data_IF_273709248288
#
_entry.id   IF_273709248288
#
_cell.length_a   1.000
_cell.length_b   1.000
_cell.length_c   1.000
_cell.angle_alpha   90.00
_cell.angle_beta   90.00
_cell.angle_gamma   90.00
#
_symmetry.space_group_name_H-M   'P 1'
#
loop_
_entity.id
_entity.type
_entity.pdbx_description
1 polymer ?
#
# COMPACT_ATOMS: atom_id res chain seq x y z
N UNK A 1 -4.86 -9.62 16.05
CA UNK A 1 -3.58 -8.51 15.95
C UNK A 1 -4.58 -7.48 17.40
N UNK A 2 -5.65 -7.51 17.43
CA UNK A 2 -6.23 -6.08 18.62
C UNK A 2 -5.40 -6.87 19.88
N UNK A 3 -5.65 -7.81 20.09
CA UNK A 3 -5.48 -8.43 21.59
C UNK A 3 -4.25 -8.20 22.16
N UNK A 4 -2.61 -7.74 21.47
CA UNK A 4 -2.03 -7.58 21.63
C UNK A 4 -1.69 -6.35 22.26
N UNK A 5 -2.35 -5.10 22.43
CA UNK A 5 -2.71 -3.79 22.92
C UNK A 5 -3.79 -3.82 24.01
N UNK A 6 -4.83 -4.71 23.12
CA UNK A 6 -6.05 -4.69 24.36
C UNK A 6 -5.89 -5.65 26.01
N UNK A 7 -5.29 -6.94 25.38
CA UNK A 7 -5.55 -8.02 26.89
C UNK A 7 -3.99 -8.33 26.59
N UNK A 8 -3.32 -7.91 25.58
CA UNK A 8 -1.47 -8.60 25.67
C UNK A 8 -1.32 -9.48 24.98
N UNK A 9 -0.01 -10.22 25.10
CA UNK A 9 0.57 -11.67 24.72
C UNK A 9 1.31 -12.12 25.82
N UNK A 10 0.49 -13.34 26.07
CA UNK A 10 0.97 -14.29 27.23
C UNK A 10 2.40 -15.25 26.26
N UNK A 11 3.36 -14.57 27.62
CA UNK A 11 4.45 -15.80 27.19
C UNK A 11 4.56 -16.69 27.89
N UNK A 12 5.31 -17.92 27.91
CA UNK A 12 6.50 -18.63 28.95
C UNK A 12 7.53 -18.02 29.76
N UNK A 13 7.25 -18.13 30.85
CA UNK A 13 8.00 -17.55 32.07
C UNK A 13 9.39 -17.59 31.73
N UNK A 14 9.78 -18.59 31.02
CA UNK A 14 11.47 -18.62 30.48
C UNK A 14 11.91 -17.81 29.16
N UNK A 15 11.01 -17.62 28.77
CA UNK A 15 11.13 -16.23 27.25
C UNK A 15 11.17 -14.98 27.94
N UNK A 16 9.96 -14.93 29.02
CA UNK A 16 10.03 -13.57 29.58
C UNK A 16 11.43 -13.16 30.30
N UNK A 17 11.39 -13.95 31.08
CA UNK A 17 13.00 -13.75 31.73
C UNK A 17 14.20 -13.57 30.83
N UNK A 18 14.36 -13.99 29.88
CA UNK A 18 15.43 -13.82 28.81
C UNK A 18 15.20 -12.12 28.21
N UNK A 19 14.21 -11.49 27.90
CA UNK A 19 14.13 -10.56 27.18
C UNK A 19 13.78 -9.50 28.22
N UNK A 20 13.15 -9.70 29.83
CA UNK A 20 12.86 -8.31 30.52
C UNK A 20 13.98 -7.41 30.96
N UNK A 21 15.50 -8.67 31.13
CA UNK A 21 16.64 -7.36 31.29
C UNK A 21 17.12 -6.67 30.23
N UNK A 22 16.51 -6.86 29.02
CA UNK A 22 16.98 -6.08 27.75
C UNK A 22 16.59 -4.44 28.42
N UNK A 23 17.03 -3.64 27.84
CA UNK A 23 16.96 -2.01 27.95
C UNK A 23 16.16 -1.39 27.10
N UNK A 24 15.53 -0.45 27.60
CA UNK A 24 14.34 -0.17 26.74
C UNK A 24 13.15 -1.27 26.88
N UNK A 25 13.27 -2.82 27.12
CA UNK A 25 12.06 -3.62 27.51
C UNK A 25 10.98 -2.94 28.33
N UNK A 26 11.25 -2.61 29.74
CA UNK A 26 9.98 -1.96 30.62
C UNK A 26 9.46 -0.78 30.07
N UNK A 27 9.91 -0.11 29.17
CA UNK A 27 9.44 1.25 28.20
C UNK A 27 8.38 0.82 27.18
N UNK A 28 8.73 -0.49 26.59
CA UNK A 28 8.20 -0.60 25.06
C UNK A 28 6.68 -1.49 25.66
N UNK A 29 6.84 -2.53 26.94
CA UNK A 29 6.02 -3.12 27.20
C UNK A 29 5.24 -2.62 28.35
N UNK A 30 4.12 -2.66 28.87
CA UNK A 30 3.23 -2.77 29.76
C UNK A 30 3.26 -4.13 30.83
N UNK A 31 3.99 -4.72 31.66
CA UNK A 31 3.26 -5.68 32.60
C UNK A 31 2.68 -5.07 33.74
N UNK A 32 1.31 -6.42 33.42
CA UNK A 32 0.46 -6.30 34.99
C UNK A 32 1.08 -7.02 35.87
N UNK A 33 2.15 -7.66 35.79
CA UNK A 33 2.70 -8.10 36.90
C UNK A 33 2.22 -10.15 36.58
N UNK A 34 1.56 -10.19 35.74
CA UNK A 34 1.13 -11.46 35.34
C UNK A 34 0.76 -11.94 34.53
N UNK A 35 2.52 -11.69 33.69
CA UNK A 35 3.31 -12.73 32.38
C UNK A 35 2.57 -12.04 31.06
N UNK A 36 1.64 -10.78 31.18
CA UNK A 36 1.39 -10.46 29.78
C UNK A 36 1.58 -9.10 29.63
N UNK A 37 2.78 -9.08 28.34
CA UNK A 37 3.12 -7.92 27.77
C UNK A 37 2.25 -7.36 26.99
N UNK A 38 2.23 -6.24 27.16
CA UNK A 38 0.98 -5.32 26.38
C UNK A 38 1.66 -3.98 25.84
N UNK A 39 1.77 -4.22 24.38
CA UNK A 39 1.80 -2.84 23.52
C UNK A 39 0.65 -1.85 23.59
N UNK A 40 2.01 -0.54 23.88
CA UNK A 40 1.01 0.51 23.54
C UNK A 40 -0.06 0.59 22.71
N UNK A 41 -1.36 1.23 22.59
CA UNK A 41 -2.40 1.27 21.85
C UNK A 41 -1.80 2.36 20.12
N UNK A 42 -1.57 1.64 19.23
CA UNK A 42 -1.45 2.56 18.05
C UNK A 42 -1.55 3.45 18.18
N UNK A 43 -1.31 4.78 17.39
CA UNK A 43 -1.95 6.28 17.49
C UNK A 43 -3.22 6.14 15.89
N UNK A 44 -3.11 5.52 15.21
CA UNK A 44 -4.21 5.40 14.07
C UNK A 44 -5.17 4.62 14.90
N UNK A 45 -5.55 3.99 15.54
CA UNK A 45 -6.85 3.45 16.13
C UNK A 45 -7.31 3.82 17.51
N UNK A 46 -6.33 5.12 17.97
CA UNK A 46 -7.07 5.49 19.37
C UNK A 46 -7.91 6.02 19.58
N UNK A 47 -8.55 6.36 18.20
CA UNK A 47 -10.18 7.33 18.11
C UNK A 47 -11.08 6.46 17.54
N UNK A 48 -10.62 5.75 16.47
CA UNK A 48 -11.43 4.60 15.88
C UNK A 48 -10.68 3.80 15.14
N UNK A 49 -11.10 2.11 15.26
CA UNK A 49 -10.28 1.11 15.33
C UNK A 49 -10.12 0.20 14.18
N UNK A 50 -11.51 1.48 13.33
CA UNK A 50 -11.54 0.69 11.88
C UNK A 50 -11.34 1.36 11.12
N UNK A 51 -10.89 2.67 11.29
CA UNK A 51 -10.78 3.98 10.19
C UNK A 51 -9.29 3.77 9.17
N UNK A 52 -8.52 3.26 9.43
CA UNK A 52 -7.41 2.47 8.80
C UNK A 52 -7.90 1.61 7.45
N UNK A 53 -9.37 1.11 7.56
CA UNK A 53 -9.78 0.41 6.47
C UNK A 53 -10.16 1.10 5.63
N UNK A 54 -10.42 2.00 5.86
CA UNK A 54 -11.10 3.15 4.72
C UNK A 54 -10.15 3.83 3.37
N UNK A 55 -10.89 3.90 2.26
CA UNK A 55 -10.16 3.99 1.33
C UNK A 55 -9.59 5.84 1.35
N UNK A 56 -10.11 6.61 2.17
CA UNK A 56 -9.70 7.99 2.53
C UNK A 56 -8.79 7.91 3.66
N UNK A 57 -8.79 6.84 4.56
CA UNK A 57 -7.44 6.49 5.43
C UNK A 57 -6.57 6.20 4.48
N UNK A 58 -6.76 5.14 4.01
CA UNK A 58 -5.69 4.48 2.61
C UNK A 58 -4.69 5.69 1.85
N UNK A 59 -5.67 6.84 1.16
CA UNK A 59 -5.13 7.71 0.15
C UNK A 59 -4.73 9.15 1.06
N UNK A 60 -5.33 9.12 2.54
CA UNK A 60 -5.06 10.42 3.20
C UNK A 60 -3.21 10.16 3.63
N UNK A 61 -2.79 9.05 4.44
CA UNK A 61 -1.91 8.26 4.55
C UNK A 61 -0.62 8.86 3.38
N UNK A 62 -0.92 8.76 2.18
CA UNK A 62 0.44 8.88 1.31
C UNK A 62 0.54 9.97 1.20
N UNK A 63 -0.20 11.01 1.98
CA UNK A 63 0.62 12.42 2.06
C UNK A 63 0.94 13.55 3.52
N UNK A 64 0.43 12.39 4.35
CA UNK A 64 0.10 12.63 5.58
C UNK A 64 0.18 11.80 6.81
N UNK A 65 0.56 10.40 6.35
CA UNK A 65 1.47 9.48 7.13
C UNK A 65 2.47 9.02 7.07
N UNK A 66 3.10 8.12 7.66
CA UNK A 66 4.73 7.87 7.63
C UNK A 66 5.74 7.92 6.47
N UNK A 67 5.19 7.96 5.48
CA UNK A 67 5.86 8.24 3.91
C UNK A 67 5.29 9.18 3.09
N UNK A 68 4.92 10.17 3.37
CA UNK A 68 4.44 11.30 2.56
C UNK A 68 4.75 11.65 1.60
N UNK A 69 6.05 11.12 0.53
CA UNK A 69 6.44 11.68 -0.69
C UNK A 69 6.80 10.57 -1.37
N UNK A 70 6.50 10.20 -1.74
CA UNK A 70 6.52 8.99 -2.54
C UNK A 70 5.50 9.21 -3.73
N UNK A 71 4.31 9.96 -3.48
CA UNK A 71 3.24 10.80 -4.42
C UNK A 71 3.23 11.10 -5.60
N UNK A 72 3.22 11.24 -6.90
CA UNK A 72 3.26 11.83 -7.93
C UNK A 72 2.13 12.36 -8.48
N UNK A 73 2.11 13.85 -8.98
CA UNK A 73 1.65 14.12 -10.46
C UNK A 73 1.48 12.85 -11.30
N UNK A 74 0.20 12.43 -11.98
CA UNK A 74 0.39 11.95 -13.53
C UNK A 74 0.11 12.88 -14.33
N UNK A 75 0.66 12.68 -15.01
CA UNK A 75 0.99 14.12 -15.96
C UNK A 75 0.78 13.18 -17.81
N UNK A 76 0.73 12.05 -18.07
CA UNK A 76 -0.19 11.24 -18.90
C UNK A 76 -0.67 10.03 -17.93
N UNK A 77 -1.80 9.04 -19.39
CA UNK A 77 -1.94 8.33 -19.13
C UNK A 77 -2.09 7.35 -20.47
N UNK A 78 -2.00 5.90 -20.25
CA UNK A 78 -1.75 5.45 -19.15
C UNK A 78 -0.53 5.78 -18.41
N UNK A 79 -0.18 5.30 -17.34
CA UNK A 79 1.15 5.57 -16.63
C UNK A 79 2.62 4.46 -17.63
N UNK A 80 3.57 5.51 -17.72
CA UNK A 80 4.54 4.23 -18.48
C UNK A 80 5.83 4.28 -17.97
N UNK A 81 6.08 2.95 -17.79
CA UNK A 81 6.97 2.24 -17.59
C UNK A 81 8.43 3.27 -18.04
N UNK A 82 9.83 3.28 -17.42
CA UNK A 82 10.78 3.16 -17.66
C UNK A 82 12.31 2.66 -17.66
N UNK A 83 11.52 1.01 -17.41
CA UNK A 83 12.33 -0.17 -17.34
C UNK A 83 12.55 -1.00 -18.77
N UNK A 84 13.72 -1.20 -18.85
CA UNK A 84 14.55 -1.56 -20.27
C UNK A 84 13.45 -2.67 -20.79
N UNK A 85 12.72 -2.34 -21.89
CA UNK A 85 11.36 -3.04 -22.70
C UNK A 85 12.57 -4.19 -23.58
N UNK A 86 13.83 -4.38 -23.65
CA UNK A 86 14.42 -5.37 -23.84
C UNK A 86 14.91 -6.89 -22.95
N UNK A 87 14.58 -6.15 -21.39
CA UNK A 87 14.96 -6.87 -20.11
C UNK A 87 13.79 -7.52 -19.89
N UNK A 88 12.74 -6.07 -19.69
CA UNK A 88 11.32 -6.69 -19.35
C UNK A 88 10.15 -6.17 -19.87
N UNK A 89 10.02 -6.60 -21.22
CA UNK A 89 9.16 -6.58 -21.88
C UNK A 89 8.45 -5.54 -22.12
N UNK A 90 7.03 -5.24 -22.42
CA UNK A 90 6.00 -4.28 -22.98
C UNK A 90 5.87 -4.49 -21.02
N UNK A 91 5.93 -2.76 -20.46
CA UNK A 91 5.16 -2.60 -19.34
C UNK A 91 4.46 -1.81 -19.11
N UNK A 92 3.71 -1.49 -20.44
CA UNK A 92 2.50 -0.49 -20.83
C UNK A 92 1.14 -1.17 -19.65
N UNK A 93 0.91 0.09 -18.22
CA UNK A 93 -0.01 -0.38 -17.27
C UNK A 93 -1.26 -0.79 -17.94
N UNK A 94 -1.91 -1.71 -17.86
CA UNK A 94 -3.32 -2.33 -18.23
C UNK A 94 -4.57 -1.39 -17.40
N UNK A 95 -4.01 -0.35 -16.68
CA UNK A 95 -5.07 0.32 -16.19
C UNK A 95 -5.75 1.41 -17.28
N UNK A 96 -6.96 0.96 -17.43
CA UNK A 96 -7.80 1.70 -18.69
C UNK A 96 -9.04 2.90 -18.00
N UNK A 97 -9.07 4.13 -18.82
CA UNK A 97 -9.73 5.14 -18.32
C UNK A 97 -11.34 4.82 -18.30
N UNK A 98 -11.88 3.45 -18.62
CA UNK A 98 -13.27 3.08 -18.35
C UNK A 98 -13.00 2.59 -16.73
N UNK A 99 -11.59 1.89 -16.55
CA UNK A 99 -11.59 1.90 -14.78
C UNK A 99 -11.79 3.01 -13.94
N UNK A 100 -11.58 4.12 -14.51
CA UNK A 100 -11.40 5.07 -13.49
C UNK A 100 -12.76 6.27 -13.70
N UNK A 101 -13.00 6.15 -14.60
CA UNK A 101 -14.23 7.83 -14.82
C UNK A 101 -15.11 7.49 -14.37
N UNK A 102 -15.61 6.28 -14.12
CA UNK A 102 -17.17 6.34 -13.85
C UNK A 102 -17.21 6.64 -11.96
N UNK A 103 -15.43 6.82 -11.54
CA UNK A 103 -15.38 7.31 -10.00
C UNK A 103 -14.90 8.61 -9.96
N UNK A 104 -14.93 9.76 -11.16
CA UNK A 104 -14.32 11.02 -11.10
C UNK A 104 -15.39 12.01 -11.34
N UNK A 105 -16.70 11.65 -10.19
CA UNK A 105 -17.73 12.95 -10.17
C UNK A 105 -17.87 13.31 -11.87
N UNK A 106 -17.47 12.54 -12.75
CA UNK A 106 -17.84 13.23 -13.97
C UNK A 106 -17.28 13.90 -15.15
N UNK A 107 -15.71 13.98 -13.89
CA UNK A 107 -14.64 14.76 -14.80
C UNK A 107 -14.08 13.35 -15.94
N UNK A 108 -13.28 13.61 -17.00
CA UNK A 108 -12.61 12.28 -17.74
C UNK A 108 -11.14 12.57 -17.10
N UNK A 109 -10.75 11.90 -17.85
CA UNK A 109 -9.12 11.39 -17.37
C UNK A 109 -7.91 12.37 -17.87
N UNK A 110 -8.46 13.25 -19.16
CA UNK A 110 -7.73 14.37 -19.46
C UNK A 110 -7.92 15.38 -19.01
N UNK A 111 -8.98 15.72 -18.55
CA UNK A 111 -9.75 16.78 -17.54
C UNK A 111 -8.88 16.83 -16.32
N UNK A 112 -8.72 15.52 -15.23
CA UNK A 112 -8.14 15.17 -14.43
C UNK A 112 -6.55 15.60 -14.47
N UNK A 113 -5.71 15.44 -15.74
CA UNK A 113 -4.71 15.30 -15.74
C UNK A 113 -4.03 17.14 -15.94
N UNK A 114 -5.22 17.55 -16.73
CA UNK A 114 -4.86 19.01 -17.04
C UNK A 114 -5.40 20.00 -16.00
N UNK A 115 -5.79 19.44 -15.30
CA UNK A 115 -6.48 20.32 -13.63
C UNK A 115 -5.71 19.73 -12.28
N UNK A 116 -4.36 19.18 -12.67
CA UNK A 116 -3.69 18.52 -11.47
C UNK A 116 -4.39 17.67 -10.87
N UNK A 117 -5.66 16.86 -10.80
CA UNK A 117 -6.25 16.24 -10.15
C UNK A 117 -5.95 15.00 -10.20
N UNK A 118 -5.15 14.32 -11.18
CA UNK A 118 -4.64 13.13 -11.13
C UNK A 118 -3.40 12.80 -10.80
N UNK A 119 -3.05 11.28 -9.59
CA UNK A 119 -1.87 11.48 -8.68
C UNK A 119 -1.82 9.30 -9.05
N UNK A 120 -0.12 9.22 -8.79
CA UNK A 120 -0.09 8.15 -8.80
C UNK A 120 1.07 7.49 -7.19
N UNK A 121 0.77 6.85 -6.66
CA UNK A 121 1.65 6.02 -5.83
C UNK A 121 2.29 4.42 -6.62
N UNK A 122 3.49 5.44 -7.63
CA UNK A 122 4.35 4.55 -8.54
C UNK A 122 4.99 3.48 -7.96
N UNK A 123 4.98 2.22 -7.61
CA UNK A 123 6.18 1.47 -6.97
C UNK A 123 6.61 0.03 -8.15
N UNK A 124 6.03 0.46 -9.28
CA UNK A 124 6.19 -0.69 -9.65
C UNK A 124 7.80 -0.36 -10.80
N UNK A 125 8.02 0.26 -11.31
CA UNK A 125 9.76 -0.02 -11.66
C UNK A 125 10.93 -0.23 -10.77
N UNK A 126 10.55 0.31 -9.50
CA UNK A 126 11.32 0.34 -8.02
C UNK A 126 11.42 -1.29 -7.79
N UNK A 127 9.98 -2.05 -7.65
CA UNK A 127 9.87 -3.47 -7.65
C UNK A 127 10.51 -4.30 -8.47
N UNK A 128 9.19 -3.99 -9.36
CA UNK A 128 9.42 -4.91 -10.72
C UNK A 128 10.54 -5.91 -10.87
N UNK A 129 12.21 -5.39 -10.68
CA UNK A 129 13.08 -5.85 -11.12
C UNK A 129 13.56 -7.05 -10.20
N UNK A 130 13.19 -6.62 -9.05
CA UNK A 130 13.76 -7.87 -8.04
C UNK A 130 12.65 -8.97 -7.47
N UNK A 131 11.00 -8.95 -8.19
CA UNK A 131 10.02 -9.29 -7.71
C UNK A 131 10.32 -11.31 -8.50
N UNK A 132 10.85 -11.02 -9.19
CA UNK A 132 11.11 -12.93 -9.52
C UNK A 132 12.33 -13.94 -8.38
N UNK A 133 13.12 -12.61 -7.93
CA UNK A 133 13.60 -13.10 -6.60
C UNK A 133 13.10 -13.21 -5.90
N UNK A 134 12.46 -11.89 -5.40
CA UNK A 134 11.64 -12.01 -3.81
C UNK A 134 10.65 -13.27 -3.93
N UNK A 135 9.59 -13.24 -5.02
CA UNK A 135 8.79 -14.80 -5.41
C UNK A 135 9.38 -15.52 -5.15
N UNK A 136 10.43 -15.76 -5.64
CA UNK A 136 10.91 -17.34 -5.19
C UNK A 136 10.98 -17.66 -4.15
N UNK A 137 11.39 -16.82 -2.71
CA UNK A 137 10.91 -17.42 -1.56
C UNK A 137 9.81 -17.68 -1.28
N UNK A 138 9.72 -18.29 0.44
CA UNK A 138 8.48 -18.35 0.58
C UNK A 138 7.35 -16.63 0.42
N UNK A 139 8.13 -15.67 0.52
CA UNK A 139 7.92 -14.47 0.17
C UNK A 139 6.60 -14.49 -1.15
N UNK A 140 5.63 -13.24 -0.95
CA UNK A 140 4.99 -12.94 -2.31
C UNK A 140 4.90 -11.78 -2.34
N UNK A 141 4.56 -11.30 -3.54
CA UNK A 141 4.64 -9.40 -3.76
C UNK A 141 4.62 -9.22 -5.42
N UNK A 142 4.05 -7.93 -5.73
CA UNK A 142 3.56 -7.21 -6.91
C UNK A 142 4.42 -6.46 -6.77
N UNK A 143 4.77 -5.42 -8.19
CA UNK A 143 4.92 -4.16 -8.12
C UNK A 143 3.43 -3.55 -8.49
N UNK A 144 3.09 -2.58 -7.53
CA UNK A 144 2.14 -1.71 -7.58
C UNK A 144 2.08 -0.65 -8.39
N UNK A 145 1.01 0.03 -8.74
CA UNK A 145 0.75 1.48 -9.30
C UNK A 145 -0.90 1.80 -8.89
N UNK A 146 -0.83 2.86 -7.91
CA UNK A 146 -2.01 2.78 -7.01
C UNK A 146 -2.57 4.12 -8.04
N UNK A 147 -3.31 4.54 -8.14
CA UNK A 147 -3.91 5.76 -9.42
C UNK A 147 -4.93 6.80 -8.07
N UNK A 148 -4.74 7.96 -7.89
CA UNK A 148 -5.77 8.80 -6.72
C UNK A 148 -6.03 10.17 -7.56
N UNK A 149 -7.07 10.58 -7.04
CA UNK A 149 -8.20 11.45 -7.74
C UNK A 149 -8.06 12.54 -6.64
N UNK A 150 -8.08 13.53 -7.11
CA UNK A 150 -8.21 14.55 -6.05
C UNK A 150 -9.55 15.53 -5.95
N UNK A 151 -10.46 15.25 -5.35
CA UNK A 151 -11.99 15.34 -4.86
C UNK A 151 -11.97 16.94 -4.81
N UNK A 152 -13.30 17.79 -5.13
CA UNK A 152 -13.09 18.39 -5.11
C UNK A 152 -13.33 19.46 -3.33
N UNK A 153 -13.97 18.16 -2.62
CA UNK A 153 -13.38 18.67 -1.62
C UNK A 153 -11.74 18.72 -0.94
N UNK A 154 -10.99 18.83 -1.69
CA UNK A 154 -9.93 18.52 -0.99
C UNK A 154 -8.91 17.62 -0.97
N UNK A 155 -9.71 16.26 -0.56
CA UNK A 155 -9.19 14.68 0.05
C UNK A 155 -9.04 14.32 -1.25
N UNK A 156 -8.02 12.96 -1.23
CA UNK A 156 -7.70 11.91 -1.98
C UNK A 156 -8.57 10.77 -1.87
N UNK A 157 -8.90 10.05 -3.60
CA UNK A 157 -9.95 9.29 -3.45
C UNK A 157 -9.15 8.18 -4.44
N UNK A 158 -8.57 6.63 -3.57
CA UNK A 158 -8.42 5.72 -4.66
C UNK A 158 -9.38 5.16 -5.77
N UNK A 159 -8.75 5.44 -7.08
CA UNK A 159 -9.44 5.08 -8.10
C UNK A 159 -9.31 3.17 -8.84
N UNK A 160 -8.09 2.95 -8.95
CA UNK A 160 -7.66 1.72 -9.35
C UNK A 160 -6.19 1.33 -8.76
N UNK A 161 -6.21 -0.39 -8.42
CA UNK A 161 -4.91 -0.48 -7.91
C UNK A 161 -4.56 -1.94 -9.15
N UNK A 162 -3.58 -1.51 -9.79
CA UNK A 162 -2.90 -1.80 -10.85
C UNK A 162 -1.67 -3.24 -9.92
N UNK A 163 -1.57 -4.16 -9.94
CA UNK A 163 -1.24 -5.51 -9.52
C UNK A 163 0.19 -6.19 -10.23
N UNK A 164 1.39 -6.03 -10.77
CA UNK A 164 2.06 -6.31 -11.54
C UNK A 164 3.26 -7.70 -11.27
N UNK A 165 3.02 -9.02 -11.95
CA UNK A 165 3.76 -9.78 -11.42
C UNK A 165 4.58 -10.39 -12.19
N UNK A 166 6.04 -10.57 -12.88
CA UNK A 166 6.78 -11.09 -13.51
C UNK A 166 5.79 -12.72 -14.20
N UNK A 167 6.00 -12.18 -15.36
CA UNK A 167 5.75 -13.40 -16.57
C UNK A 167 6.40 -14.94 -16.41
N UNK A 168 5.50 -15.42 -16.07
CA UNK A 168 5.88 -17.69 -16.02
C UNK A 168 7.20 -17.47 -17.04
N UNK A 169 7.34 -17.47 -18.02
CA UNK A 169 8.42 -17.83 -19.16
C UNK A 169 9.18 -17.11 -18.88
N UNK A 170 9.59 -15.36 -18.50
CA UNK A 170 10.60 -14.90 -18.24
C UNK A 170 10.04 -13.22 -18.28
N UNK A 171 11.08 -12.89 -17.83
CA UNK A 171 10.94 -11.37 -17.03
C UNK A 171 10.83 -10.26 -18.87
N UNK A 172 11.47 -10.75 -19.75
CA UNK A 172 11.66 -9.88 -21.22
C UNK A 172 9.65 -9.78 -21.90
N UNK A 173 9.03 -11.21 -21.28
CA UNK A 173 7.73 -11.16 -21.61
C UNK A 173 6.71 -10.38 -21.44
N UNK A 174 7.19 -9.17 -20.63
CA UNK A 174 6.39 -8.07 -19.78
C UNK A 174 6.11 -8.48 -18.24
N UNK A 175 5.14 -7.91 -17.89
CA UNK A 175 4.46 -8.28 -16.53
C UNK A 175 2.90 -9.07 -16.91
N UNK A 176 2.91 -9.84 -15.76
CA UNK A 176 1.39 -10.05 -15.98
C UNK A 176 0.44 -9.21 -14.99
N UNK A 177 -0.46 -8.39 -14.92
CA UNK A 177 -1.06 -7.37 -14.19
C UNK A 177 -2.76 -7.96 -14.28
N UNK A 178 -3.04 -7.70 -13.11
CA UNK A 178 -4.42 -7.48 -12.69
C UNK A 178 -5.11 -6.10 -12.30
N UNK A 179 -5.95 -5.50 -12.57
CA UNK A 179 -6.65 -4.29 -12.21
C UNK A 179 -7.96 -4.51 -10.87
N UNK A 180 -7.46 -3.95 -9.67
CA UNK A 180 -8.76 -4.00 -8.94
C UNK A 180 -9.35 -2.53 -8.68
N UNK A 181 -10.54 -2.43 -8.97
CA UNK A 181 -11.35 -1.12 -8.63
C UNK A 181 -11.90 -0.76 -7.27
N UNK A 182 -12.15 0.22 -6.54
CA UNK A 182 -12.97 0.36 -5.14
C UNK A 182 -14.34 -0.49 -5.92
N UNK A 183 -14.59 -0.86 -4.38
CA UNK A 183 -16.09 -1.82 -4.22
C UNK A 183 -16.47 -1.99 -2.72
N UNK A 184 -17.70 -1.75 -2.37
CA UNK A 184 -18.37 -1.48 -1.78
C UNK A 184 -18.68 -2.26 -1.03
N UNK A 185 -18.43 -3.71 -1.25
CA UNK A 185 -18.26 -4.91 -0.71
C UNK A 185 -17.22 -5.90 -0.98
N UNK A 186 -16.75 -6.80 -0.24
CA UNK A 186 -15.18 -7.09 -0.11
C UNK A 186 -15.49 -8.30 0.85
#
# INVERSE_FOLDING_TARGET
VRSLYDGGIKLPTDILSKISPIPLFKELFRSDGESALKFPPPKVIQVDHSAWMTDAEFAREMIAGVNPHIIKKLSEFPPKSKLDSQLYGDNTSTITKENLEPNMDGVTVEQAIQNNRLYILDHHDTLFPYLRKINATETKAYATRTILFLQNDGTLKPLAIELSRPHPQGDSFGPVSNVYLPASEG
#
